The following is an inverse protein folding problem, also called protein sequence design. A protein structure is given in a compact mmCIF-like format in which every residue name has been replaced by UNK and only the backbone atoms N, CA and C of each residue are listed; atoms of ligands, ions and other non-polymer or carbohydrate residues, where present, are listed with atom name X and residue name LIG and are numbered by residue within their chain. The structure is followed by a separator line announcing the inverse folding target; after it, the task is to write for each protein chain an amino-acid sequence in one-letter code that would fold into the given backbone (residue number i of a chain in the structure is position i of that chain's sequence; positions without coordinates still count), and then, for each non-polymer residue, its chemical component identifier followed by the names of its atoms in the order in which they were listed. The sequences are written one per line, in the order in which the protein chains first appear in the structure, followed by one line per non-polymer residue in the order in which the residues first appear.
data_IF_624215541728
#
_entry.id   IF_624215541728
#
_cell.length_a   1.000
_cell.length_b   1.000
_cell.length_c   1.000
_cell.angle_alpha   90.00
_cell.angle_beta   90.00
_cell.angle_gamma   90.00
#
_symmetry.space_group_name_H-M   'P 1'
#
loop_
_entity.id
_entity.type
_entity.pdbx_description
1 polymer ?
#
# COMPACT_ATOMS: atom_id res chain seq x y z
N UNK A 1 -22.40 28.20 20.61
CA UNK A 1 -21.95 27.19 20.99
C UNK A 1 -20.92 26.32 19.88
N UNK A 2 -20.01 25.96 19.75
CA UNK A 2 -18.95 25.79 18.89
C UNK A 2 -19.12 24.16 18.84
N UNK A 3 -19.89 23.25 17.91
CA UNK A 3 -19.73 22.32 17.65
C UNK A 3 -18.80 21.44 16.70
N UNK A 4 -17.94 20.98 17.82
CA UNK A 4 -16.86 19.92 17.27
C UNK A 4 -17.01 19.35 16.64
N UNK A 5 -17.03 19.42 15.43
CA UNK A 5 -17.04 18.28 14.06
C UNK A 5 -15.87 17.29 14.16
N UNK A 6 -16.13 16.00 14.58
CA UNK A 6 -15.07 14.80 14.24
C UNK A 6 -14.70 14.98 12.97
N UNK A 7 -13.51 14.72 12.25
CA UNK A 7 -13.32 14.76 10.89
C UNK A 7 -13.29 13.08 10.86
N UNK A 8 -13.65 12.89 9.37
CA UNK A 8 -14.07 11.39 9.02
C UNK A 8 -13.48 11.38 8.40
N UNK A 9 -11.97 10.75 8.36
CA UNK A 9 -11.15 9.78 7.18
C UNK A 9 -11.22 9.02 6.24
N UNK A 10 -11.71 9.84 4.87
CA UNK A 10 -11.77 8.94 3.96
C UNK A 10 -11.37 7.67 3.52
N UNK A 11 -11.60 6.75 2.57
CA UNK A 11 -10.49 5.92 2.12
C UNK A 11 -9.25 6.46 1.19
N UNK A 12 -9.56 7.70 0.53
CA UNK A 12 -8.89 8.03 0.07
C UNK A 12 -7.06 8.63 0.85
N UNK A 13 -7.87 9.33 1.62
CA UNK A 13 -6.84 10.34 2.74
C UNK A 13 -6.48 8.90 3.89
N UNK A 14 -6.86 8.28 3.77
CA UNK A 14 -6.18 6.73 4.48
C UNK A 14 -4.94 6.15 3.52
N UNK A 15 -5.40 5.75 2.40
CA UNK A 15 -4.23 5.65 1.68
C UNK A 15 -3.16 6.62 1.25
N UNK A 16 -3.14 7.70 0.84
CA UNK A 16 -2.52 8.90 1.04
C UNK A 16 -1.64 9.24 2.28
N UNK A 17 -1.96 8.87 3.30
CA UNK A 17 -1.59 8.93 4.44
C UNK A 17 -0.46 7.67 5.24
N UNK A 18 -1.08 6.48 4.36
CA UNK A 18 0.28 5.45 4.33
C UNK A 18 0.81 5.50 3.50
N UNK A 19 0.64 5.89 2.03
CA UNK A 19 2.09 6.36 1.24
C UNK A 19 3.09 7.12 1.73
N UNK A 20 2.59 8.48 2.71
CA UNK A 20 3.40 9.25 3.16
C UNK A 20 4.28 8.56 4.00
N UNK A 21 3.71 8.03 5.29
CA UNK A 21 4.22 7.31 6.48
C UNK A 21 4.98 6.48 5.74
N UNK A 22 5.11 5.50 5.02
CA UNK A 22 5.83 4.44 3.70
C UNK A 22 7.33 5.53 3.35
N UNK A 23 6.81 6.00 2.76
CA UNK A 23 8.04 7.28 2.16
C UNK A 23 8.84 8.15 2.96
N UNK A 24 8.49 8.90 3.76
CA UNK A 24 9.10 9.34 5.14
C UNK A 24 9.43 8.55 6.27
N UNK A 25 9.49 7.26 5.92
CA UNK A 25 9.86 6.35 7.30
C UNK A 25 8.75 7.07 8.51
N UNK A 26 8.25 6.97 9.12
CA UNK A 26 7.59 7.58 9.90
C UNK A 26 8.24 9.27 10.82
N UNK A 27 8.79 10.08 9.76
CA UNK A 27 9.06 11.56 9.82
C UNK A 27 7.58 11.79 9.80
N UNK A 28 6.91 12.68 10.63
CA UNK A 28 5.94 13.04 11.43
C UNK A 28 5.63 14.26 10.96
N UNK A 29 6.87 15.00 11.14
CA UNK A 29 6.85 16.33 10.78
C UNK A 29 6.80 16.28 9.09
N UNK A 30 7.28 15.63 8.81
CA UNK A 30 7.51 15.52 6.97
C UNK A 30 5.62 15.05 6.56
N UNK A 31 5.56 13.83 7.28
CA UNK A 31 3.91 13.83 6.89
C UNK A 31 3.13 14.94 7.27
N UNK A 32 3.42 15.48 8.21
CA UNK A 32 2.26 16.33 8.71
C UNK A 32 2.24 17.46 7.26
N UNK A 33 3.26 18.19 7.05
CA UNK A 33 3.45 19.21 5.96
C UNK A 33 2.23 18.46 4.79
N UNK A 34 2.40 17.12 4.31
CA UNK A 34 1.23 16.78 3.43
C UNK A 34 -0.57 17.13 4.16
N UNK A 35 -0.12 17.17 5.33
CA UNK A 35 -2.10 16.87 5.52
C UNK A 35 -1.81 18.21 6.88
N UNK A 36 -1.77 19.69 6.44
CA UNK A 36 -2.12 20.75 7.07
C UNK A 36 -3.22 21.00 7.81
N UNK A 37 -4.21 20.89 7.64
CA UNK A 37 -5.21 20.22 8.31
C UNK A 37 -5.72 19.42 9.58
N UNK A 38 -4.37 19.07 10.10
CA UNK A 38 -4.23 17.68 11.16
C UNK A 38 -3.69 18.18 11.55
N UNK A 39 -3.48 17.98 13.17
CA UNK A 39 -2.51 18.05 14.20
C UNK A 39 -1.43 16.39 13.66
N UNK A 40 -0.42 16.67 14.42
CA UNK A 40 0.36 15.60 14.37
C UNK A 40 -0.12 14.25 15.14
N UNK A 41 -0.33 14.62 16.19
CA UNK A 41 -1.49 13.43 16.79
C UNK A 41 -2.57 13.02 16.44
N UNK A 42 -3.40 13.84 15.50
CA UNK A 42 -4.34 13.46 14.69
C UNK A 42 -4.01 12.11 13.70
N UNK A 43 -2.61 12.69 13.09
CA UNK A 43 -2.03 11.51 12.00
C UNK A 43 -1.24 10.40 12.98
N UNK A 44 -0.84 10.94 13.70
CA UNK A 44 -0.63 9.71 14.17
C UNK A 44 -1.68 8.63 14.80
N UNK A 45 -3.08 8.66 15.44
CA UNK A 45 -3.52 8.04 15.70
C UNK A 45 -4.36 7.40 14.44
N UNK A 46 -4.65 8.48 13.80
CA UNK A 46 -4.99 7.32 12.28
C UNK A 46 -4.66 6.34 12.14
N UNK A 47 -2.83 6.54 11.72
CA UNK A 47 -1.68 5.45 11.42
C UNK A 47 -2.20 4.43 12.16
N UNK A 48 -2.11 4.43 13.56
CA UNK A 48 -1.94 3.39 14.25
C UNK A 48 -3.73 2.17 14.01
N UNK A 49 -4.35 2.79 14.38
CA UNK A 49 -5.91 2.56 13.42
C UNK A 49 -5.84 1.65 12.55
N UNK A 50 -5.01 2.14 11.22
CA UNK A 50 -4.76 1.36 10.18
C UNK A 50 -3.80 0.48 9.97
N UNK A 51 -2.89 0.34 11.02
CA UNK A 51 -1.96 -0.78 11.22
C UNK A 51 -2.93 -1.80 11.98
N UNK A 52 -3.88 -1.48 12.93
CA UNK A 52 -4.92 -2.65 13.59
C UNK A 52 -5.40 -2.83 13.04
N UNK A 53 -6.10 -2.52 12.00
CA UNK A 53 -6.69 -2.75 10.74
C UNK A 53 -6.05 -4.30 9.77
N UNK A 54 -4.85 -3.42 9.59
CA UNK A 54 -3.99 -4.38 8.39
C UNK A 54 -3.48 -5.85 9.40
N UNK A 55 -3.36 -5.89 10.57
CA UNK A 55 -2.81 -7.02 11.08
C UNK A 55 -4.12 -7.81 11.75
N UNK A 56 -5.54 -7.25 11.72
CA UNK A 56 -6.52 -8.09 11.50
C UNK A 56 -6.70 -8.77 10.37
N UNK A 57 -6.66 -8.27 9.04
CA UNK A 57 -7.20 -8.42 7.99
C UNK A 57 -5.92 -9.85 7.96
N UNK A 58 -4.37 -9.25 7.92
CA UNK A 58 -3.35 -10.48 7.77
C UNK A 58 -3.59 -11.87 8.47
N UNK A 59 -4.27 -11.58 9.88
CA UNK A 59 -4.48 -12.84 10.83
C UNK A 59 -5.67 -13.87 9.67
N UNK A 60 -6.81 -12.94 9.08
CA UNK A 60 -7.93 -13.74 8.67
C UNK A 60 -7.67 -14.26 7.34
N UNK A 61 -6.61 -13.74 6.47
CA UNK A 61 -5.86 -14.65 5.00
C UNK A 61 -5.27 -15.53 5.73
N UNK A 62 -5.39 -16.39 6.28
CA UNK A 62 -4.20 -17.12 7.37
C UNK A 62 -4.91 -18.56 6.91
N UNK A 63 -6.24 -18.51 7.04
CA UNK A 63 -7.12 -19.32 7.14
C UNK A 63 -7.92 -20.61 5.95
N UNK A 64 -7.50 -19.09 5.16
CA UNK A 64 -7.92 -19.67 3.60
C UNK A 64 -6.95 -20.13 2.34
N UNK A 65 -6.22 -20.27 3.01
CA UNK A 65 -4.95 -21.06 1.54
C UNK A 65 -3.67 -21.97 1.81
N UNK A 66 -4.05 -22.71 2.05
CA UNK A 66 -3.77 -24.11 1.33
C UNK A 66 -3.42 -24.18 -0.31
N UNK A 67 -2.19 -24.42 -0.78
CA UNK A 67 -1.32 -24.76 -1.85
C UNK A 67 -0.08 -24.59 -2.48
N UNK A 68 1.10 -24.82 -2.23
CA UNK A 68 2.10 -24.48 -2.89
C UNK A 68 1.95 -24.51 -4.36
N UNK A 69 2.31 -23.61 -4.60
CA UNK A 69 2.18 -23.50 -6.50
C UNK A 69 4.33 -23.48 -6.37
N UNK A 70 4.14 -25.50 -6.87
CA UNK A 70 5.37 -25.42 -6.98
C UNK A 70 4.86 -25.01 -8.77
N UNK A 71 6.37 -24.78 -9.15
CA UNK A 71 7.12 -24.26 -10.65
C UNK A 71 5.64 -24.01 -11.98
N UNK A 72 5.72 -23.10 -12.18
CA UNK A 72 5.72 -22.58 -13.70
C UNK A 72 6.63 -21.78 -14.29
N UNK A 73 7.95 -22.77 -15.05
CA UNK A 73 8.59 -22.32 -15.80
C UNK A 73 8.26 -21.33 -17.02
N UNK A 74 8.03 -19.94 -16.61
CA UNK A 74 8.15 -19.70 -18.06
C UNK A 74 8.79 -19.72 -18.58
N UNK A 75 9.08 -20.67 -19.67
CA UNK A 75 9.53 -21.18 -20.81
C UNK A 75 9.17 -20.13 -22.42
N UNK A 76 7.62 -20.28 -22.13
CA UNK A 76 7.36 -19.44 -23.76
C UNK A 76 7.80 -17.95 -24.24
N UNK A 77 7.98 -17.23 -22.99
CA UNK A 77 8.50 -16.26 -23.21
C UNK A 77 9.49 -15.52 -23.98
N UNK A 78 10.77 -16.74 -23.57
CA UNK A 78 12.31 -16.54 -24.14
C UNK A 78 12.50 -17.08 -25.48
N UNK A 79 11.04 -17.89 -25.59
CA UNK A 79 11.16 -18.69 -27.32
C UNK A 79 10.82 -17.60 -28.48
N UNK A 80 9.65 -16.56 -27.80
CA UNK A 80 9.07 -15.80 -28.52
C UNK A 80 10.02 -14.36 -28.84
N UNK A 81 10.90 -13.92 -27.64
CA UNK A 81 11.88 -13.21 -28.25
C UNK A 81 13.17 -13.68 -29.20
N UNK A 82 13.55 -14.93 -29.52
CA UNK A 82 14.53 -15.24 -30.45
C UNK A 82 14.06 -15.26 -31.62
N UNK A 83 12.63 -15.36 -31.60
CA UNK A 83 12.15 -15.49 -33.31
C UNK A 83 12.09 -14.01 -33.81
N UNK A 84 11.70 -12.71 -32.86
CA UNK A 84 12.02 -11.82 -33.77
C UNK A 84 13.47 -11.04 -33.73
N UNK A 85 14.44 -11.47 -33.00
CA UNK A 85 15.90 -10.87 -33.36
C UNK A 85 16.31 -11.57 -34.70
N UNK A 86 15.56 -13.10 -35.14
CA UNK A 86 16.12 -13.74 -36.59
C UNK A 86 15.11 -13.57 -37.24
N UNK A 87 14.26 -12.74 -37.55
CA UNK A 87 13.50 -11.97 -38.21
C UNK A 87 13.75 -10.58 -39.11
N UNK A 88 14.97 -9.70 -38.27
CA UNK A 88 15.09 -8.84 -39.09
C UNK A 88 16.23 -9.04 -40.62
N UNK A 89 16.07 -8.73 -41.63
CA UNK A 89 16.56 -8.13 -42.57
C UNK A 89 17.80 -7.05 -42.42
N UNK A 90 19.24 -8.12 -42.97
CA UNK A 90 20.46 -7.01 -43.15
C UNK A 90 19.72 -5.38 -43.65
#
# INVERSE_FOLDING_TARGET
MNKRTYHRWTDLESQNLYRCVVKYQKNWEQVQIQFPQFTMLQIQNKFLTLQKQVTIQNNIKTDQQVQPITSIENTDILQQIQDILKSQPE
#
